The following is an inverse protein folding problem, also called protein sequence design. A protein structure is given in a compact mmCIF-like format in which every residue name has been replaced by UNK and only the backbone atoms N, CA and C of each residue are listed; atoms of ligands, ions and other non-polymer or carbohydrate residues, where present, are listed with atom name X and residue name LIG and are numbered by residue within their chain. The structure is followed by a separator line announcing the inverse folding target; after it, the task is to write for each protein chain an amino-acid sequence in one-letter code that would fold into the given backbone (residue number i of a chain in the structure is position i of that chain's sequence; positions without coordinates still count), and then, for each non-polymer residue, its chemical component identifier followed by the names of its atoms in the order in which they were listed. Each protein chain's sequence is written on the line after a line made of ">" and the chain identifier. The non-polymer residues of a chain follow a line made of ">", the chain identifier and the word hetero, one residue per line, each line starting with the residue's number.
data_IF_884474183148
#
_entry.id   IF_884474183148
#
_cell.length_a   1.000
_cell.length_b   1.000
_cell.length_c   1.000
_cell.angle_alpha   90.00
_cell.angle_beta   90.00
_cell.angle_gamma   90.00
#
_symmetry.space_group_name_H-M   'P 1'
#
loop_
_entity.id
_entity.type
_entity.pdbx_description
1 polymer ?
#
# COMPACT_ATOMS: atom_id res chain seq x y z
N UNK A 1 -24.43 -2.81 -2.01
CA UNK A 1 -23.98 -3.40 -0.29
C UNK A 1 -23.98 -1.96 0.09
N UNK A 2 -25.14 -1.59 1.03
CA UNK A 2 -25.36 -0.37 1.62
C UNK A 2 -25.89 -0.52 2.98
N UNK A 3 -25.80 0.32 3.77
CA UNK A 3 -26.57 0.91 5.22
C UNK A 3 -25.50 -0.56 6.03
N UNK A 4 -24.56 -1.07 5.58
CA UNK A 4 -23.64 -2.33 6.61
C UNK A 4 -23.83 -1.84 8.08
N UNK A 5 -24.08 -2.67 8.68
CA UNK A 5 -24.01 -2.76 10.22
C UNK A 5 -23.69 -3.88 11.06
N UNK A 6 -22.16 -3.88 11.14
CA UNK A 6 -21.43 -4.77 12.45
C UNK A 6 -21.66 -4.79 13.36
N UNK A 7 -21.47 -6.30 13.73
CA UNK A 7 -20.96 -6.27 15.34
C UNK A 7 -19.91 -6.27 15.65
N UNK A 8 -18.81 -6.60 14.81
CA UNK A 8 -17.71 -6.39 15.46
C UNK A 8 -16.71 -7.85 15.68
N UNK A 9 -17.62 -9.05 15.23
CA UNK A 9 -17.01 -10.29 15.69
C UNK A 9 -17.28 -11.02 14.41
N UNK A 10 -17.41 -10.23 12.81
CA UNK A 10 -17.41 -10.89 11.90
C UNK A 10 -16.07 -10.97 11.20
N UNK A 11 -15.95 -11.81 10.49
CA UNK A 11 -15.03 -12.53 9.64
C UNK A 11 -14.83 -11.77 8.69
N UNK A 12 -15.81 -11.57 7.88
CA UNK A 12 -15.77 -10.91 6.67
C UNK A 12 -16.88 -9.60 6.32
N UNK A 13 -16.38 -8.68 5.72
CA UNK A 13 -17.58 -7.58 5.63
C UNK A 13 -18.79 -7.98 5.18
N UNK A 14 -18.64 -9.09 3.88
CA UNK A 14 -19.98 -9.24 3.50
C UNK A 14 -20.86 -10.46 4.66
N UNK A 15 -20.70 -10.66 5.44
CA UNK A 15 -20.77 -11.48 6.86
C UNK A 15 -22.03 -10.51 7.76
N UNK A 16 -21.72 -9.19 7.79
CA UNK A 16 -22.03 -8.17 8.77
C UNK A 16 -23.79 -8.01 8.08
N UNK A 17 -24.87 -7.86 8.71
CA UNK A 17 -26.12 -6.99 7.85
C UNK A 17 -25.87 -6.01 7.25
N UNK A 18 -26.48 -5.80 6.31
CA UNK A 18 -26.43 -4.87 4.80
C UNK A 18 -28.14 -5.07 4.79
N UNK A 19 -28.71 -3.99 3.70
CA UNK A 19 -29.74 -4.32 2.99
C UNK A 19 -30.41 -5.42 1.70
N UNK A 20 -28.72 -6.20 1.23
CA UNK A 20 -29.30 -7.19 0.38
C UNK A 20 -28.14 -7.00 -1.19
N UNK A 21 -27.46 -8.04 -1.30
CA UNK A 21 -27.15 -7.92 -2.71
C UNK A 21 -27.97 -6.98 -3.88
N UNK A 22 -27.51 -6.29 -4.41
CA UNK A 22 -28.19 -5.32 -5.69
C UNK A 22 -29.18 -4.49 -4.99
N UNK A 23 -29.39 -3.88 -3.70
CA UNK A 23 -30.51 -3.29 -2.87
C UNK A 23 -29.51 -2.10 -1.96
N UNK A 24 -29.41 -0.73 -2.80
CA UNK A 24 -28.77 -0.11 -1.94
C UNK A 24 -29.38 1.48 -3.49
N UNK A 25 -29.56 2.40 -2.66
CA UNK A 25 -29.60 3.73 -3.52
C UNK A 25 -28.40 4.50 -3.47
N UNK A 26 -26.91 3.90 -3.31
CA UNK A 26 -25.80 4.49 -3.15
C UNK A 26 -25.50 5.07 -4.44
N UNK A 27 -24.98 6.84 -4.12
CA UNK A 27 -24.57 7.46 -6.05
C UNK A 27 -23.20 7.40 -6.17
N UNK A 28 -22.28 8.31 -6.61
CA UNK A 28 -20.63 8.03 -6.57
C UNK A 28 -20.29 8.62 -5.66
N UNK A 29 -20.91 9.54 -4.74
CA UNK A 29 -19.92 10.09 -3.84
C UNK A 29 -20.38 9.35 -2.55
N UNK A 30 -20.71 8.45 -1.96
CA UNK A 30 -21.63 7.81 -1.31
C UNK A 30 -20.53 5.93 -0.65
N UNK A 31 -19.49 6.40 -1.89
CA UNK A 31 -18.29 5.38 -1.65
C UNK A 31 -17.55 5.37 0.43
N UNK A 32 -17.72 4.37 1.01
CA UNK A 32 -16.89 3.84 1.70
C UNK A 32 -15.60 3.50 1.70
N UNK A 33 -14.65 4.08 2.85
CA UNK A 33 -13.28 3.19 2.70
C UNK A 33 -13.03 3.27 3.85
N UNK A 34 -11.94 2.59 4.59
CA UNK A 34 -10.93 2.14 6.23
C UNK A 34 -9.57 2.62 5.54
N UNK A 35 -9.36 2.94 6.84
CA UNK A 35 -7.77 3.16 6.95
C UNK A 35 -7.26 2.35 8.32
N UNK A 36 -6.65 1.44 7.98
CA UNK A 36 -5.94 0.19 9.18
C UNK A 36 -4.86 0.63 10.10
N UNK A 37 -5.47 0.66 11.56
CA UNK A 37 -3.72 0.84 11.96
C UNK A 37 -3.12 -0.03 12.52
N UNK A 38 -1.78 0.25 11.69
CA UNK A 38 -0.73 -1.07 12.14
C UNK A 38 -0.33 -0.77 13.66
N UNK A 39 -0.15 -2.31 13.90
CA UNK A 39 0.79 -2.24 15.37
C UNK A 39 1.79 -1.55 15.50
N UNK A 40 2.02 -0.78 16.85
CA UNK A 40 3.75 -0.37 16.85
C UNK A 40 4.40 -1.64 16.53
N UNK A 41 5.95 -0.90 15.83
CA UNK A 41 6.63 -2.20 15.46
C UNK A 41 6.91 -2.82 17.09
N UNK A 42 7.52 -4.11 17.52
CA UNK A 42 7.59 -4.96 18.20
C UNK A 42 9.02 -3.90 19.33
N UNK A 43 8.61 -3.32 20.32
CA UNK A 43 9.60 -2.61 21.27
C UNK A 43 10.74 -3.85 22.01
N UNK A 44 10.49 -4.84 21.58
CA UNK A 44 11.51 -6.38 22.64
C UNK A 44 12.46 -6.40 21.32
N UNK A 45 13.74 -6.26 21.09
CA UNK A 45 14.64 -6.28 20.67
C UNK A 45 14.83 -7.57 20.73
N UNK A 46 13.72 -8.77 20.23
CA UNK A 46 14.47 -10.16 19.45
C UNK A 46 15.67 -9.49 18.48
N UNK A 47 16.45 -10.66 18.70
CA UNK A 47 17.05 -10.85 17.35
C UNK A 47 16.84 -10.66 16.08
N UNK A 48 16.81 -9.56 16.20
CA UNK A 48 17.32 -8.49 15.02
C UNK A 48 17.87 -9.72 13.81
N UNK A 49 17.75 -10.99 13.51
CA UNK A 49 17.95 -11.16 11.91
C UNK A 49 17.77 -9.88 11.35
N UNK A 50 18.84 -9.35 10.99
CA UNK A 50 18.84 -7.90 10.72
C UNK A 50 19.31 -8.53 9.18
N UNK A 51 18.38 -8.56 8.65
CA UNK A 51 17.78 -8.51 6.91
C UNK A 51 17.69 -7.09 6.87
N UNK A 52 19.75 -6.58 6.94
CA UNK A 52 19.60 -5.14 6.22
C UNK A 52 19.20 -4.83 5.04
N UNK A 53 17.84 -4.66 4.49
CA UNK A 53 17.23 -4.41 3.07
C UNK A 53 18.25 -3.61 2.64
N UNK A 54 18.67 -2.95 3.02
CA UNK A 54 20.00 -2.25 2.26
C UNK A 54 21.04 -2.99 1.94
N UNK A 55 21.56 -4.03 2.52
CA UNK A 55 22.32 -5.10 2.07
C UNK A 55 21.91 -6.40 1.27
N UNK A 56 20.46 -6.70 1.28
CA UNK A 56 20.03 -7.47 0.67
C UNK A 56 19.52 -7.06 -0.77
N UNK A 57 19.13 -5.50 -1.15
CA UNK A 57 18.93 -4.64 -1.99
C UNK A 57 20.32 -4.78 -2.80
N UNK A 58 21.28 -4.29 -1.94
CA UNK A 58 22.63 -4.17 -2.65
C UNK A 58 23.21 -5.49 -2.68
N UNK A 59 23.08 -6.57 -2.19
CA UNK A 59 23.26 -8.07 -2.85
C UNK A 59 22.82 -8.40 -3.65
N UNK A 60 21.43 -8.04 -4.44
CA UNK A 60 20.61 -8.49 -5.40
C UNK A 60 21.03 -7.23 -6.54
N UNK A 61 20.84 -5.70 -6.35
CA UNK A 61 21.18 -4.71 -6.78
C UNK A 61 22.49 -4.62 -7.03
N UNK A 62 23.61 -5.22 -7.48
CA UNK A 62 24.60 -4.90 -8.33
C UNK A 62 24.81 -3.35 -9.44
N UNK A 63 24.43 -2.45 -8.71
CA UNK A 63 24.06 -0.94 -9.41
C UNK A 63 23.06 -0.24 -8.49
N UNK A 64 23.07 0.54 -7.99
CA UNK A 64 21.53 1.30 -7.71
C UNK A 64 21.18 2.36 -9.00
N UNK A 65 20.53 2.13 -9.84
CA UNK A 65 19.92 2.43 -10.45
C UNK A 65 18.96 3.77 -9.85
N UNK A 66 19.34 5.26 -10.40
CA UNK A 66 19.12 6.12 -10.47
C UNK A 66 17.70 6.33 -11.70
N UNK A 67 16.53 7.16 -10.80
CA UNK A 67 15.34 7.78 -11.34
C UNK A 67 15.30 9.45 -11.20
N UNK A 68 14.61 9.65 -12.33
CA UNK A 68 13.98 10.83 -12.26
C UNK A 68 13.07 11.33 -13.07
N UNK A 69 11.89 12.43 -13.00
CA UNK A 69 11.28 12.35 -14.14
C UNK A 69 11.41 13.86 -14.35
N UNK A 70 11.15 13.61 -15.66
CA UNK A 70 11.60 14.97 -16.83
C UNK A 70 10.49 15.40 -17.88
N UNK A 71 10.44 16.94 -17.51
CA UNK A 71 8.71 17.49 -17.94
C UNK A 71 7.93 16.67 -16.86
N UNK A 72 6.66 17.74 -17.66
CA UNK A 72 5.27 17.36 -16.59
C UNK A 72 5.56 18.97 -16.10
N UNK A 73 4.25 19.08 -15.64
CA UNK A 73 3.40 20.40 -15.83
C UNK A 73 3.36 20.20 -13.58
N UNK A 74 3.67 19.54 -12.96
CA UNK A 74 4.14 19.18 -11.87
C UNK A 74 4.93 18.38 -11.77
N UNK A 75 5.38 18.54 -10.24
CA UNK A 75 6.44 17.40 -9.50
C UNK A 75 6.08 16.06 -9.45
N UNK A 76 5.11 15.45 -9.66
CA UNK A 76 4.73 14.40 -9.28
C UNK A 76 4.37 13.05 -10.80
N UNK A 77 4.67 13.96 -11.91
CA UNK A 77 4.19 13.81 -13.28
C UNK A 77 5.63 14.32 -14.29
N UNK A 78 6.30 13.44 -15.27
CA UNK A 78 6.78 13.53 -16.29
C UNK A 78 7.03 12.34 -16.94
N UNK A 79 8.21 12.70 -18.20
CA UNK A 79 8.62 10.84 -18.71
C UNK A 79 9.54 10.45 -17.72
N UNK A 80 9.88 9.37 -17.13
CA UNK A 80 10.44 8.60 -16.33
C UNK A 80 11.82 8.56 -16.90
N UNK A 81 13.65 8.92 -16.89
CA UNK A 81 14.51 8.01 -17.23
C UNK A 81 14.83 7.87 -15.71
N UNK A 82 15.67 6.56 -16.47
CA UNK A 82 16.19 5.91 -15.91
C UNK A 82 18.03 5.91 -16.30
N UNK A 83 18.57 5.90 -15.20
CA UNK A 83 19.73 5.67 -15.32
C UNK A 83 20.75 4.51 -15.08
N UNK A 84 21.24 3.37 -15.78
CA UNK A 84 21.99 1.82 -15.81
C UNK A 84 23.02 2.25 -15.64
N UNK A 85 23.90 2.32 -14.27
CA UNK A 85 25.21 1.92 -14.30
C UNK A 85 25.84 0.47 -15.23
N UNK A 86 26.18 1.03 -15.95
CA UNK A 86 27.57 0.39 -17.02
C UNK A 86 28.50 -0.62 -15.88
N UNK A 87 28.39 -2.11 -16.01
CA UNK A 87 28.98 -3.14 -15.27
C UNK A 87 30.80 -3.00 -16.35
N UNK A 88 31.64 -3.01 -15.68
CA UNK A 88 33.00 -2.96 -16.41
C UNK A 88 33.54 -4.53 -16.03
#
# INVERSE_FOLDING_TARGET
>A
MDNIYCTGEELHIEECPFDGWGVHDCGRDEAAGVECQLPPPPTTPGPLSSVNVKKMIRSRSRGSVKLRLVGGRTRNEGRVEVYIPKRG
#
